data_IF_353513616836
#
_entry.id   IF_353513616836
#
_cell.length_a   1.000
_cell.length_b   1.000
_cell.length_c   1.000
_cell.angle_alpha   90.00
_cell.angle_beta   90.00
_cell.angle_gamma   90.00
#
_symmetry.space_group_name_H-M   'P 1'
#
loop_
_entity.id
_entity.type
_entity.pdbx_description
1 polymer ?
#
# COMPACT_ATOMS: atom_id res chain seq x y z
N UNK A 1 -13.05 11.38 6.42
CA UNK A 1 -13.25 10.56 7.43
C UNK A 1 -12.11 9.59 7.78
N UNK A 2 -11.62 9.56 8.32
CA UNK A 2 -9.94 8.86 9.30
C UNK A 2 -10.25 7.52 8.71
N UNK A 3 -9.54 6.78 8.54
CA UNK A 3 -9.34 5.07 8.39
C UNK A 3 -8.25 4.70 9.27
N UNK A 4 -8.78 3.68 10.36
CA UNK A 4 -7.54 2.95 10.93
C UNK A 4 -6.22 1.88 10.10
N UNK A 5 -5.54 2.15 10.08
CA UNK A 5 -4.52 1.45 8.72
C UNK A 5 -3.90 0.36 9.63
N UNK A 6 -4.02 0.73 10.86
CA UNK A 6 -3.65 -1.07 11.31
C UNK A 6 -4.22 -1.94 11.73
N UNK A 7 -5.59 -1.22 11.93
CA UNK A 7 -6.64 -2.17 12.12
C UNK A 7 -7.06 -2.64 10.38
N UNK A 8 -6.76 -1.64 9.32
CA UNK A 8 -6.85 -2.79 8.22
C UNK A 8 -5.71 -4.19 7.90
N UNK A 9 -4.72 -3.75 8.19
CA UNK A 9 -3.51 -4.49 8.01
C UNK A 9 -3.50 -5.83 9.05
N UNK A 10 -4.04 -5.12 10.40
CA UNK A 10 -4.81 -6.70 10.90
C UNK A 10 -5.77 -7.60 10.51
N UNK A 11 -6.27 -7.10 9.58
CA UNK A 11 -7.60 -8.05 8.58
C UNK A 11 -6.76 -8.34 7.50
N UNK A 12 -5.79 -8.50 6.85
CA UNK A 12 -5.14 -9.21 5.98
C UNK A 12 -5.34 -10.71 6.32
N UNK A 13 -5.18 -11.50 5.15
CA UNK A 13 -5.96 -13.07 5.35
C UNK A 13 -7.60 -13.37 5.52
N UNK A 14 -8.39 -12.04 6.02
CA UNK A 14 -9.66 -11.81 5.73
C UNK A 14 -10.38 -11.52 4.53
N UNK A 15 -11.65 -11.95 4.50
CA UNK A 15 -12.36 -11.61 3.44
C UNK A 15 -12.60 -10.39 3.54
N UNK A 16 -13.18 -9.24 2.12
CA UNK A 16 -14.26 -7.87 2.22
C UNK A 16 -15.21 -8.08 3.13
N UNK A 17 -16.21 -9.09 3.26
CA UNK A 17 -17.28 -8.90 3.66
C UNK A 17 -16.76 -8.59 5.37
N UNK A 18 -16.06 -9.27 5.77
CA UNK A 18 -15.31 -9.37 7.17
C UNK A 18 -14.59 -8.09 7.58
N UNK A 19 -13.76 -7.24 6.81
CA UNK A 19 -12.96 -6.18 6.39
C UNK A 19 -14.52 -5.18 6.51
N UNK A 20 -15.00 -5.29 5.45
CA UNK A 20 -16.49 -4.20 5.48
C UNK A 20 -17.30 -4.09 6.79
N UNK A 21 -17.75 -5.38 7.44
CA UNK A 21 -18.85 -5.75 8.20
C UNK A 21 -17.93 -4.94 9.96
N UNK A 22 -16.67 -4.93 9.75
CA UNK A 22 -16.01 -4.26 11.18
C UNK A 22 -15.81 -2.50 10.42
N UNK A 23 -16.38 -2.41 9.51
CA UNK A 23 -16.46 -0.90 9.18
C UNK A 23 -15.21 -0.09 8.71
N UNK A 24 -14.39 -0.72 8.35
CA UNK A 24 -12.85 -0.42 8.36
C UNK A 24 -12.81 0.31 6.80
N UNK A 25 -13.91 -0.25 5.33
CA UNK A 25 -14.06 -0.11 4.49
C UNK A 25 -15.21 1.32 4.39
N UNK A 26 -15.19 2.32 4.14
CA UNK A 26 -16.01 3.55 4.19
C UNK A 26 -16.95 3.62 3.34
N UNK A 27 -16.77 2.45 2.34
CA UNK A 27 -17.82 2.61 1.01
C UNK A 27 -18.19 1.24 0.50
N UNK A 28 -19.53 1.50 0.13
CA UNK A 28 -20.59 0.35 -0.69
C UNK A 28 -19.71 0.02 -1.53
N UNK A 29 -18.48 0.62 -2.12
CA UNK A 29 -18.17 0.07 -3.68
C UNK A 29 -17.34 -1.21 -3.33
N UNK A 30 -17.86 -2.62 -4.19
CA UNK A 30 -17.36 -3.54 -4.16
C UNK A 30 -15.75 -3.19 -4.49
N UNK A 31 -14.74 -4.40 -4.29
CA UNK A 31 -13.45 -4.61 -5.33
C UNK A 31 -13.91 -5.41 -6.77
N UNK A 32 -13.46 -4.40 -7.99
CA UNK A 32 -14.12 -4.75 -9.13
C UNK A 32 -12.10 -5.15 -9.89
N UNK A 33 -12.04 -5.36 -10.71
CA UNK A 33 -11.38 -6.31 -11.67
C UNK A 33 -11.54 -6.93 -13.04
N UNK A 34 -10.12 -6.42 -14.08
CA UNK A 34 -10.88 -7.39 -15.09
C UNK A 34 -10.99 -8.82 -14.94
N UNK A 35 -11.82 -9.07 -16.31
CA UNK A 35 -12.24 -10.70 -16.38
C UNK A 35 -11.12 -11.96 -16.32
N UNK A 36 -10.75 -12.67 -15.34
CA UNK A 36 -9.59 -13.64 -16.22
C UNK A 36 -8.68 -12.70 -15.24
N UNK A 37 -8.51 -12.16 -14.68
CA UNK A 37 -7.81 -11.56 -13.25
C UNK A 37 -7.76 -12.66 -11.84
N UNK A 38 -7.12 -13.03 -11.40
CA UNK A 38 -6.98 -13.32 -10.18
C UNK A 38 -7.63 -12.83 -8.83
N UNK A 39 -7.01 -11.17 -9.27
CA UNK A 39 -6.73 -9.91 -8.75
C UNK A 39 -8.34 -9.71 -8.52
N UNK A 40 -8.69 -8.78 -7.64
CA UNK A 40 -9.81 -7.86 -7.53
C UNK A 40 -8.89 -6.93 -6.54
N UNK A 41 -9.58 -5.38 -7.26
CA UNK A 41 -9.15 -4.20 -5.93
C UNK A 41 -9.82 -3.50 -5.47
N UNK A 42 -9.63 -2.57 -4.58
CA UNK A 42 -10.42 -1.48 -4.47
C UNK A 42 -9.65 0.10 -4.56
N UNK A 43 -9.93 0.91 -5.07
CA UNK A 43 -8.71 2.35 -5.01
C UNK A 43 -9.67 3.30 -3.86
N UNK A 44 -9.07 3.17 -2.60
CA UNK A 44 -9.88 4.84 -2.01
C UNK A 44 -9.40 5.70 -1.75
N UNK A 45 -9.16 6.45 -2.93
CA UNK A 45 -8.25 7.59 -3.60
C UNK A 45 -8.48 8.45 -2.08
N UNK A 46 -9.37 8.54 -1.75
CA UNK A 46 -9.48 9.92 -0.37
C UNK A 46 -8.82 9.59 0.65
N UNK A 47 -8.67 8.21 1.21
CA UNK A 47 -7.79 7.59 2.03
C UNK A 47 -6.57 7.61 1.98
N UNK A 48 -5.80 7.62 0.54
CA UNK A 48 -4.48 7.20 0.16
C UNK A 48 -4.71 5.40 0.20
N UNK A 49 -5.21 5.22 0.14
CA UNK A 49 -4.87 3.46 0.11
C UNK A 49 -5.91 2.14 -1.28
N UNK A 50 -5.10 1.43 -1.44
CA UNK A 50 -5.60 0.77 -2.21
C UNK A 50 -5.55 -0.47 -1.54
N UNK A 51 -6.22 -1.65 -1.97
CA UNK A 51 -6.37 -3.00 -1.26
C UNK A 51 -6.91 -4.02 -2.41
N UNK A 52 -5.82 -5.02 -2.32
CA UNK A 52 -6.11 -5.90 -3.16
C UNK A 52 -6.40 -7.31 -2.57
N UNK A 53 -7.53 -8.09 -3.58
CA UNK A 53 -8.25 -9.18 -2.79
C UNK A 53 -7.61 -10.43 -3.65
N UNK A 54 -7.94 -11.37 -3.12
CA UNK A 54 -8.02 -12.83 -3.76
C UNK A 54 -9.19 -13.01 -4.75
N UNK A 55 -9.83 -12.84 -6.35
CA UNK A 55 -10.92 -13.19 -6.86
C UNK A 55 -11.26 -14.51 -6.28
N UNK A 56 -11.08 -15.35 -5.67
CA UNK A 56 -11.94 -16.70 -5.59
C UNK A 56 -12.61 -16.43 -4.46
N UNK A 57 -11.94 -16.03 -3.11
CA UNK A 57 -12.36 -16.22 -2.19
C UNK A 57 -12.40 -14.87 -1.45
N UNK A 58 -12.53 -13.77 -2.30
CA UNK A 58 -12.08 -11.92 -1.61
C UNK A 58 -11.06 -12.12 -0.54
N UNK A 59 -10.66 -12.82 0.05
CA UNK A 59 -9.34 -12.21 0.58
C UNK A 59 -8.86 -11.22 0.68
N UNK A 60 -8.40 -9.76 1.76
CA UNK A 60 -7.63 -9.10 1.15
C UNK A 60 -6.13 -9.70 1.44
N UNK A 61 -5.09 -9.82 0.74
CA UNK A 61 -3.97 -10.32 0.67
C UNK A 61 -2.72 -9.11 0.48
N UNK A 62 -3.04 -7.86 0.17
CA UNK A 62 -2.27 -6.59 0.23
C UNK A 62 -2.68 -5.07 0.27
N UNK A 63 -2.28 -4.68 1.02
CA UNK A 63 -2.57 -3.51 0.99
C UNK A 63 -1.23 -2.20 0.36
N UNK A 64 -1.95 -1.16 -0.61
CA UNK A 64 -0.92 -0.09 -0.82
C UNK A 64 -1.21 1.01 -0.38
N UNK A 65 -0.09 1.75 0.93
CA UNK A 65 -0.47 3.11 1.11
C UNK A 65 0.14 4.03 0.15
N UNK A 66 -0.70 4.82 -0.46
CA UNK A 66 -0.12 6.27 -1.76
C UNK A 66 0.28 7.15 -0.44
N UNK A 67 1.56 7.28 0.09
CA UNK A 67 2.57 8.54 0.61
C UNK A 67 2.70 9.67 -0.18
N UNK A 68 2.99 9.48 -1.22
CA UNK A 68 3.45 10.83 -2.34
C UNK A 68 2.53 10.73 -3.57
N UNK A 69 1.88 11.48 -3.93
CA UNK A 69 0.87 11.69 -5.42
C UNK A 69 2.01 12.99 -6.37
N UNK A 70 2.58 12.73 -7.49
CA UNK A 70 3.22 12.87 -8.20
C UNK A 70 2.20 14.16 -9.19
N UNK A 71 1.01 14.37 -9.01
CA UNK A 71 0.21 15.15 -9.81
C UNK A 71 -0.10 16.39 -8.75
N UNK A 72 0.19 16.42 -7.41
CA UNK A 72 0.06 16.73 -5.95
C UNK A 72 1.29 16.86 -5.26
N UNK A 73 2.28 18.13 -5.48
CA UNK A 73 3.49 18.33 -4.44
C UNK A 73 2.70 18.48 -3.30
N UNK A 74 1.84 18.97 -2.90
CA UNK A 74 1.01 19.48 -1.16
C UNK A 74 0.40 18.04 -1.17
N UNK A 75 0.15 17.00 -1.26
CA UNK A 75 -0.17 15.89 -0.90
C UNK A 75 0.50 14.94 0.47
N UNK A 76 -0.37 15.10 1.62
CA UNK A 76 -0.11 14.75 2.67
C UNK A 76 -1.04 13.18 2.80
N UNK A 77 -0.32 12.38 3.31
CA UNK A 77 -0.93 11.06 3.07
C UNK A 77 -2.40 11.25 4.50
N UNK A 78 -3.55 11.26 4.26
CA UNK A 78 -4.74 11.64 5.17
C UNK A 78 -5.24 10.98 6.49
N UNK A 79 -4.44 9.74 6.53
CA UNK A 79 -4.60 8.87 8.47
C UNK A 79 -3.42 8.84 8.80
N UNK A 80 -3.65 8.30 10.26
CA UNK A 80 -2.65 7.95 10.97
C UNK A 80 -1.82 6.56 10.95
N UNK A 81 -0.64 6.38 10.23
CA UNK A 81 0.48 5.65 10.02
C UNK A 81 0.56 4.64 11.17
N UNK A 82 0.91 3.23 10.91
CA UNK A 82 1.13 2.46 12.15
C UNK A 82 2.86 3.12 12.48
N UNK A 83 2.94 2.60 14.43
CA UNK A 83 4.00 3.14 14.56
C UNK A 83 5.44 2.97 13.39
N UNK A 84 6.26 3.13 13.92
CA UNK A 84 7.33 3.60 12.84
C UNK A 84 7.14 3.90 11.15
N UNK A 85 6.03 4.25 10.63
CA UNK A 85 5.96 5.07 9.55
C UNK A 85 5.48 6.19 9.39
N UNK A 86 6.50 7.14 9.00
CA UNK A 86 6.04 8.60 8.61
C UNK A 86 5.26 9.16 7.12
N UNK A 87 4.71 9.88 7.43
CA UNK A 87 4.29 10.61 6.05
C UNK A 87 4.97 10.26 4.60
N UNK A 88 6.51 10.45 4.80
CA UNK A 88 7.25 11.09 4.35
C UNK A 88 8.22 10.42 4.41
N UNK A 89 8.75 9.51 3.67
CA UNK A 89 9.98 8.38 3.52
C UNK A 89 10.68 8.49 2.57
N UNK A 90 11.65 8.96 1.70
CA UNK A 90 13.06 8.71 1.41
C UNK A 90 13.35 7.39 1.35
N UNK A 91 14.11 7.00 0.20
CA UNK A 91 14.79 5.68 0.17
C UNK A 91 15.93 5.69 0.79
N UNK A 92 16.82 6.56 1.22
CA UNK A 92 17.64 6.92 2.29
C UNK A 92 17.09 6.66 3.80
N UNK A 93 16.14 7.21 4.14
CA UNK A 93 15.72 7.26 5.13
C UNK A 93 15.25 5.72 5.35
N UNK A 94 14.75 5.11 4.59
CA UNK A 94 13.94 3.59 4.72
C UNK A 94 14.95 2.92 4.90
N UNK A 95 16.38 3.31 4.20
CA UNK A 95 17.38 2.40 4.20
C UNK A 95 18.23 2.53 5.30
N UNK A 96 18.19 3.82 6.10
CA UNK A 96 18.81 4.18 7.37
C UNK A 96 18.15 3.59 8.66
N UNK A 97 16.74 3.55 8.41
CA UNK A 97 15.64 2.70 9.32
C UNK A 97 15.34 1.43 9.45
N UNK A 98 15.64 0.88 8.59
CA UNK A 98 15.01 -0.28 8.64
C UNK A 98 16.54 -1.40 7.27
N UNK A 99 17.20 -0.81 7.38
CA UNK A 99 18.46 -1.41 6.57
C UNK A 99 17.88 -1.71 5.14
N UNK A 100 19.11 -2.61 4.79
CA UNK A 100 18.70 -2.80 3.19
C UNK A 100 17.70 -3.80 2.93
N UNK A 101 17.06 -3.55 1.85
CA UNK A 101 15.98 -4.16 0.92
C UNK A 101 16.34 -5.34 1.03
N UNK A 102 15.36 -6.62 1.08
CA UNK A 102 15.60 -8.30 0.58
C UNK A 102 15.54 -8.25 -0.41
N UNK A 103 14.99 -7.08 -1.32
CA UNK A 103 14.97 -7.30 -3.25
C UNK A 103 14.89 -5.80 -2.96
N UNK A 104 15.43 -5.45 -4.46
CA UNK A 104 15.20 -4.22 -4.52
C UNK A 104 15.17 -3.80 -6.66
N UNK A 105 14.14 -3.36 -6.98
CA UNK A 105 14.19 -3.30 -8.35
C UNK A 105 14.72 -1.88 -8.88
N UNK A 106 15.71 -1.22 -9.61
CA UNK A 106 15.91 -0.32 -10.23
C UNK A 106 14.12 0.34 -11.07
N UNK A 107 14.65 1.83 -11.27
CA UNK A 107 13.91 2.40 -11.90
C UNK A 107 13.58 1.49 -13.39
N UNK A 108 12.29 1.27 -13.82
CA UNK A 108 12.14 0.77 -15.27
C UNK A 108 10.62 1.38 -15.57
N UNK A 109 10.56 1.19 -17.34
CA UNK A 109 9.68 1.47 -17.77
C UNK A 109 8.38 0.30 -18.06
N UNK A 110 7.44 0.02 -17.43
CA UNK A 110 6.15 -0.86 -18.03
C UNK A 110 5.41 -0.43 -19.00
N UNK A 111 5.05 -0.57 -19.96
CA UNK A 111 4.22 0.19 -21.02
C UNK A 111 4.81 1.49 -21.45
N UNK A 112 3.64 2.78 -21.21
CA UNK A 112 3.78 4.05 -20.73
C UNK A 112 4.49 4.55 -19.46
N UNK A 113 4.37 3.96 -18.83
CA UNK A 113 4.50 4.25 -17.51
C UNK A 113 5.95 4.36 -16.75
N UNK A 114 6.57 5.35 -16.44
CA UNK A 114 8.37 5.17 -15.60
C UNK A 114 7.63 4.44 -14.25
N UNK A 115 8.35 4.03 -13.86
CA UNK A 115 8.38 3.22 -12.46
C UNK A 115 9.64 3.83 -12.07
N UNK A 116 9.96 4.27 -10.45
CA UNK A 116 11.00 4.49 -10.04
C UNK A 116 11.42 3.33 -9.61
N UNK A 117 12.38 3.35 -8.09
CA UNK A 117 12.71 2.37 -7.35
C UNK A 117 11.57 1.48 -6.27
N UNK A 118 11.62 0.53 -6.83
CA UNK A 118 10.76 -0.78 -5.89
C UNK A 118 12.02 -1.55 -4.72
N UNK A 119 11.95 -1.23 -3.29
CA UNK A 119 12.05 -2.10 -2.12
C UNK A 119 11.41 -2.60 -1.62
N UNK A 120 11.49 -3.99 -0.99
CA UNK A 120 10.97 -5.05 -0.67
C UNK A 120 11.32 -5.15 0.77
N UNK A 121 10.96 -5.17 1.69
CA UNK A 121 11.29 -5.39 3.31
C UNK A 121 10.32 -6.08 4.14
N UNK A 122 10.87 -7.08 5.10
CA UNK A 122 10.19 -8.01 6.32
C UNK A 122 10.36 -7.04 7.04
N UNK A 123 9.39 -6.72 7.70
CA UNK A 123 9.24 -5.71 8.72
C UNK A 123 8.40 -6.15 10.05
N UNK A 124 9.33 -6.39 11.08
CA UNK A 124 8.90 -7.05 12.45
C UNK A 124 8.15 -5.90 13.53
N UNK A 125 6.85 -5.67 13.01
CA UNK A 125 6.09 -4.27 13.68
C UNK A 125 4.66 -5.06 14.28
N UNK A 126 4.68 -5.30 15.15
CA UNK A 126 4.48 -6.66 16.09
C UNK A 126 4.19 -7.65 15.57
N UNK A 127 3.96 -7.87 14.02
CA UNK A 127 3.90 -9.25 13.37
C UNK A 127 4.82 -8.80 12.09
N UNK A 128 5.01 -9.81 11.40
CA UNK A 128 5.71 -10.19 10.36
C UNK A 128 5.13 -9.75 9.04
N UNK A 129 5.26 -8.45 8.44
CA UNK A 129 4.27 -7.92 7.46
C UNK A 129 5.77 -7.71 5.86
N UNK A 130 5.22 -8.26 5.46
CA UNK A 130 6.02 -8.15 3.81
C UNK A 130 5.58 -6.61 3.20
N UNK A 131 6.21 -5.83 3.22
CA UNK A 131 5.96 -4.37 2.81
C UNK A 131 6.81 -3.80 1.50
N UNK A 132 5.87 -3.27 0.55
CA UNK A 132 6.86 -2.82 -0.57
C UNK A 132 6.73 -1.13 -0.53
N UNK A 133 7.93 -0.75 -0.38
CA UNK A 133 8.19 1.02 -1.16
C UNK A 133 8.54 0.66 -2.35
N UNK A 134 7.72 2.31 -2.72
CA UNK A 134 7.67 2.41 -4.71
C UNK A 134 7.96 3.85 -4.43
N UNK A 135 9.24 3.72 -5.08
CA UNK A 135 9.65 5.88 -5.38
C UNK A 135 9.29 6.13 -6.53
N UNK A 136 9.41 7.71 -6.92
CA UNK A 136 9.55 8.48 -8.14
C UNK A 136 10.84 8.22 -8.35
N UNK A 137 11.39 8.54 -9.35
CA UNK A 137 12.88 8.95 -10.17
C UNK A 137 13.51 10.00 -9.02
N UNK A 138 12.73 10.80 -8.80
CA UNK A 138 13.18 12.04 -8.49
C UNK A 138 13.33 12.21 -6.57
N UNK A 139 13.02 10.94 -6.00
CA UNK A 139 13.04 10.57 -4.59
C UNK A 139 13.55 9.68 -4.31
N UNK A 140 14.92 8.98 -5.38
CA UNK A 140 15.39 8.17 -5.45
C UNK A 140 16.69 8.33 -4.16
N UNK A 141 17.57 9.56 -4.44
CA UNK A 141 18.30 10.60 -3.99
C UNK A 141 18.53 10.32 -2.62
#
# INVERSE_FOLDING_TARGET
MTINIEALINSLGKTYQETFDKGLIPYKTKPIGYLGDPEISLHMIKEGVHLAFKRSNKVLFAIGLILIDEKKDSYQFPNELPPRLIPIMSRQWIHEHFGEPEKSLPPRKRLTKKIGWTDLYTLYIPYIYLIGFSYSDEHAG
#
